data_IF_187950660700
#
_entry.id   IF_187950660700
#
_cell.length_a   1.000
_cell.length_b   1.000
_cell.length_c   1.000
_cell.angle_alpha   90.00
_cell.angle_beta   90.00
_cell.angle_gamma   90.00
#
_symmetry.space_group_name_H-M   'P 1'
#
loop_
_entity.id
_entity.type
_entity.pdbx_description
1 polymer ?
#
# COMPACT_ATOMS: atom_id res chain seq x y z
N UNK A 1 -19.24 12.74 -15.26
CA UNK A 1 -18.49 12.50 -13.98
C UNK A 1 -20.01 11.71 -13.37
N UNK A 2 -19.73 11.17 -12.39
CA UNK A 2 -20.89 10.57 -11.68
C UNK A 2 -20.06 10.40 -10.14
N UNK A 3 -20.60 10.93 -9.22
CA UNK A 3 -20.11 10.86 -8.06
C UNK A 3 -20.51 9.79 -6.68
N UNK A 4 -19.88 9.44 -5.83
CA UNK A 4 -20.55 8.32 -5.28
C UNK A 4 -20.08 8.31 -3.89
N UNK A 5 -20.44 7.66 -2.70
CA UNK A 5 -19.78 7.84 -1.62
C UNK A 5 -19.61 6.09 -0.93
N UNK A 6 -18.25 6.00 -0.71
CA UNK A 6 -17.56 4.43 -0.50
C UNK A 6 -17.43 4.96 1.08
N UNK A 7 -17.85 4.11 1.96
CA UNK A 7 -17.73 3.85 3.63
C UNK A 7 -17.89 5.38 3.73
N UNK A 8 -18.19 5.98 3.48
CA UNK A 8 -19.07 7.29 3.82
C UNK A 8 -17.90 8.58 4.15
N UNK A 9 -16.80 7.91 3.62
CA UNK A 9 -15.74 8.96 3.97
C UNK A 9 -14.85 9.19 2.68
N UNK A 10 -15.40 8.59 1.68
CA UNK A 10 -14.57 8.36 0.56
C UNK A 10 -15.28 8.96 -1.13
N UNK A 11 -14.62 9.68 -1.21
CA UNK A 11 -15.66 10.60 -2.87
C UNK A 11 -15.23 9.42 -3.85
N UNK A 12 -16.49 8.74 -4.67
CA UNK A 12 -16.01 8.03 -5.86
C UNK A 12 -16.38 8.63 -6.92
N UNK A 13 -15.49 8.88 -7.91
CA UNK A 13 -15.80 9.91 -9.06
C UNK A 13 -15.53 8.75 -10.24
N UNK A 14 -16.67 8.45 -11.17
CA UNK A 14 -16.57 7.54 -11.80
C UNK A 14 -15.90 8.26 -13.64
N UNK A 15 -15.03 7.86 -14.14
CA UNK A 15 -14.42 8.44 -15.36
C UNK A 15 -15.20 7.54 -15.92
N UNK A 16 -16.04 7.72 -17.26
CA UNK A 16 -16.54 7.01 -18.31
C UNK A 16 -15.09 6.62 -19.64
N UNK A 17 -14.30 7.07 -19.33
CA UNK A 17 -12.97 7.03 -20.29
C UNK A 17 -12.29 7.87 -20.51
N UNK A 18 -11.45 7.19 -20.72
CA UNK A 18 -9.61 7.75 -20.52
C UNK A 18 -9.45 9.29 -21.00
N UNK A 19 -10.53 9.83 -21.93
CA UNK A 19 -10.33 11.80 -22.31
C UNK A 19 -10.99 11.78 -20.50
N UNK A 20 -11.69 11.43 -20.10
CA UNK A 20 -12.10 11.84 -18.60
C UNK A 20 -10.87 11.91 -18.09
N UNK A 21 -9.92 10.57 -17.71
CA UNK A 21 -8.57 10.81 -16.67
C UNK A 21 -7.96 11.91 -17.40
N UNK A 22 -7.81 12.19 -18.61
CA UNK A 22 -6.44 13.32 -19.27
C UNK A 22 -7.08 14.58 -18.65
N UNK A 23 -8.59 14.91 -19.04
CA UNK A 23 -9.77 15.97 -18.99
C UNK A 23 -8.62 16.60 -16.86
N UNK A 24 -8.99 15.19 -15.95
CA UNK A 24 -9.07 15.63 -14.76
C UNK A 24 -7.36 15.37 -14.00
N UNK A 25 -6.54 15.21 -14.83
CA UNK A 25 -5.03 14.65 -14.44
C UNK A 25 -3.90 15.25 -15.56
N UNK A 26 -4.56 15.52 -16.69
CA UNK A 26 -3.34 15.92 -17.55
C UNK A 26 -2.82 17.01 -17.36
N UNK A 27 -1.59 17.60 -18.34
CA UNK A 27 -0.58 18.49 -17.94
C UNK A 27 -1.20 19.68 -17.76
N UNK A 28 -2.71 20.21 -18.00
CA UNK A 28 -2.52 21.51 -18.24
C UNK A 28 -4.35 21.62 -16.97
N UNK A 29 -4.57 20.49 -16.51
CA UNK A 29 -5.56 20.00 -15.50
C UNK A 29 -5.58 21.27 -13.81
N UNK A 30 -6.42 21.43 -13.32
CA UNK A 30 -6.37 22.11 -12.02
C UNK A 30 -6.16 21.11 -11.35
N UNK A 31 -5.93 19.76 -10.88
CA UNK A 31 -5.21 19.18 -10.11
C UNK A 31 -3.83 18.75 -10.58
N UNK A 32 -2.94 18.98 -11.54
CA UNK A 32 -1.57 19.04 -11.47
C UNK A 32 -1.25 20.51 -11.30
N UNK A 33 -1.74 21.62 -11.53
CA UNK A 33 -1.50 22.79 -11.14
C UNK A 33 -1.23 22.82 -9.54
N UNK A 34 -2.21 22.27 -8.91
CA UNK A 34 -2.06 22.15 -7.01
C UNK A 34 -1.25 21.21 -7.04
N UNK A 35 -0.90 19.35 -7.74
CA UNK A 35 0.28 19.04 -7.31
C UNK A 35 1.89 19.68 -7.37
N UNK A 36 1.85 20.91 -8.97
CA UNK A 36 2.91 22.17 -9.06
C UNK A 36 3.08 23.15 -7.31
N UNK A 37 1.75 23.56 -7.32
CA UNK A 37 1.84 24.32 -5.99
C UNK A 37 2.50 23.88 -4.75
N UNK A 38 2.18 22.93 -4.44
CA UNK A 38 2.34 21.94 -3.31
C UNK A 38 3.75 21.48 -3.34
N UNK A 39 3.83 21.02 -4.26
CA UNK A 39 5.84 20.92 -4.25
C UNK A 39 6.50 22.13 -4.08
N UNK A 40 6.10 22.98 -4.74
CA UNK A 40 6.89 24.35 -4.40
C UNK A 40 6.84 24.67 -3.26
N UNK A 41 5.97 24.38 -2.34
CA UNK A 41 5.60 24.62 -0.76
C UNK A 41 6.77 24.25 0.57
N UNK A 42 7.17 23.09 -0.63
CA UNK A 42 7.81 22.04 0.43
C UNK A 42 6.72 21.24 0.62
N UNK A 43 5.74 21.18 0.99
CA UNK A 43 4.88 19.88 1.37
C UNK A 43 4.62 18.57 0.75
N UNK A 44 4.15 17.72 1.34
CA UNK A 44 3.84 16.58 0.10
C UNK A 44 2.39 16.68 -0.59
N UNK A 45 3.02 16.89 -1.94
CA UNK A 45 1.64 16.90 -2.73
C UNK A 45 0.55 15.78 -2.52
N UNK A 46 -0.79 16.02 -3.67
CA UNK A 46 -1.42 14.76 -3.81
C UNK A 46 -0.74 13.36 -4.17
N UNK A 47 -0.76 12.27 -3.32
CA UNK A 47 -0.49 10.89 -3.49
C UNK A 47 -1.16 9.80 -4.24
N UNK A 48 -0.62 8.92 -5.15
CA UNK A 48 -1.64 7.82 -6.21
C UNK A 48 -1.15 6.79 -5.59
N UNK A 49 -2.21 6.13 -5.55
CA UNK A 49 -2.24 4.34 -5.39
C UNK A 49 -3.20 3.68 -6.75
N UNK A 50 -2.53 3.26 -7.46
CA UNK A 50 -3.39 2.04 -8.70
C UNK A 50 -4.04 0.69 -8.03
N UNK A 51 -5.34 0.76 -8.60
CA UNK A 51 -5.16 -1.10 -7.81
C UNK A 51 -6.37 -1.30 -9.26
N UNK A 52 -6.19 -2.74 -9.56
CA UNK A 52 -6.74 -3.51 -10.74
C UNK A 52 -8.07 -3.46 -10.57
N UNK A 53 -8.75 -3.95 -9.73
CA UNK A 53 -10.21 -4.02 -9.28
C UNK A 53 -10.85 -2.71 -7.90
N UNK A 54 -11.59 -1.92 -8.85
CA UNK A 54 -12.19 -1.01 -7.64
C UNK A 54 -13.00 -1.73 -6.70
N UNK A 55 -13.13 -2.38 -6.78
CA UNK A 55 -13.62 -3.10 -5.06
C UNK A 55 -12.57 -3.53 -4.39
N UNK A 56 -11.03 -3.11 -4.46
CA UNK A 56 -9.81 -4.14 -3.71
C UNK A 56 -10.19 -2.45 -2.28
N UNK A 57 -10.31 -2.62 -1.12
CA UNK A 57 -9.93 -1.17 -0.46
C UNK A 57 -8.19 -1.79 -0.36
N UNK A 58 -7.92 -0.35 0.85
CA UNK A 58 -6.69 -0.06 0.68
C UNK A 58 -6.23 -1.01 1.71
N UNK A 59 -5.43 -1.90 1.90
CA UNK A 59 -5.09 -3.63 2.55
C UNK A 59 -4.02 -3.40 2.52
N UNK A 60 -3.06 -3.42 3.57
CA UNK A 60 -1.99 -3.62 3.25
C UNK A 60 -1.46 -5.17 2.99
N UNK A 61 -0.27 -5.47 2.19
CA UNK A 61 0.42 -6.90 1.31
C UNK A 61 -0.28 -7.74 2.73
N UNK A 62 0.54 -7.66 3.71
CA UNK A 62 0.47 -8.52 4.78
C UNK A 62 -0.61 -9.21 5.39
N UNK A 63 -1.59 -7.81 5.52
CA UNK A 63 -3.04 -7.88 6.08
C UNK A 63 -4.16 -8.69 5.04
N UNK A 64 -3.30 -9.24 3.53
CA UNK A 64 -4.52 -9.93 3.21
C UNK A 64 -3.99 -11.55 3.26
N UNK A 65 -5.13 -12.42 3.28
CA UNK A 65 -5.28 -13.63 3.71
C UNK A 65 -4.13 -14.84 2.81
N UNK A 66 -4.27 -14.41 1.38
CA UNK A 66 -3.40 -15.18 0.91
C UNK A 66 -1.80 -14.68 1.23
N UNK A 67 -1.60 -13.72 1.24
CA UNK A 67 -0.36 -12.94 1.52
C UNK A 67 0.23 -13.30 2.97
N UNK A 68 -0.57 -13.28 4.09
CA UNK A 68 -0.19 -13.49 5.69
C UNK A 68 0.16 -14.96 5.79
N UNK A 69 -1.16 -15.82 5.35
CA UNK A 69 -0.14 -17.16 4.99
C UNK A 69 1.00 -17.78 4.79
N UNK A 70 1.33 -16.90 3.17
CA UNK A 70 2.88 -17.21 2.97
C UNK A 70 3.79 -16.76 3.83
N UNK A 71 3.34 -15.90 4.79
CA UNK A 71 4.46 -15.11 5.41
C UNK A 71 4.60 -16.38 6.69
N UNK A 72 3.56 -16.74 6.99
CA UNK A 72 3.18 -17.72 8.34
C UNK A 72 4.01 -18.74 8.11
N UNK A 73 4.08 -19.68 6.44
CA UNK A 73 5.07 -20.23 5.89
C UNK A 73 6.28 -20.22 5.67
N UNK A 74 6.71 -19.02 5.38
CA UNK A 74 8.19 -18.59 5.54
C UNK A 74 8.73 -18.44 6.85
N UNK A 75 7.98 -17.99 7.99
CA UNK A 75 8.60 -18.16 9.25
C UNK A 75 8.42 -19.46 9.79
N UNK A 76 7.55 -20.42 9.59
CA UNK A 76 7.66 -22.11 9.74
C UNK A 76 9.31 -22.47 9.31
N UNK A 77 9.14 -22.49 7.98
CA UNK A 77 10.05 -23.20 7.55
C UNK A 77 11.77 -22.58 7.53
N UNK A 78 11.98 -20.88 8.15
CA UNK A 78 12.86 -20.10 8.67
C UNK A 78 13.96 -20.87 8.94
N UNK A 79 15.45 -21.61 8.72
CA UNK A 79 16.43 -21.81 9.51
C UNK A 79 16.56 -21.70 10.94
N UNK A 80 16.54 -21.88 12.05
CA UNK A 80 16.53 -21.71 13.65
C UNK A 80 15.08 -20.91 14.01
N UNK A 81 14.23 -20.97 12.99
CA UNK A 81 13.29 -20.78 13.82
C UNK A 81 12.40 -21.25 14.89
N UNK A 82 12.39 -21.05 16.12
CA UNK A 82 12.03 -21.60 17.37
C UNK A 82 10.77 -21.67 17.23
N UNK A 83 9.84 -22.70 17.17
CA UNK A 83 8.45 -23.09 17.03
C UNK A 83 7.83 -22.70 18.19
N UNK A 84 7.31 -21.03 17.16
CA UNK A 84 6.60 -20.36 18.39
C UNK A 84 4.89 -21.16 18.48
N UNK A 85 4.64 -22.05 19.57
CA UNK A 85 3.42 -21.89 20.11
C UNK A 85 2.88 -20.26 20.60
N UNK A 86 1.79 -19.91 20.34
CA UNK A 86 0.84 -19.09 20.80
C UNK A 86 0.66 -19.05 22.16
N UNK A 87 0.84 -18.23 23.53
CA UNK A 87 0.73 -18.41 24.47
C UNK A 87 -1.01 -18.84 24.73
N UNK A 88 -1.29 -20.01 25.31
CA UNK A 88 -2.46 -20.26 25.61
C UNK A 88 -3.06 -19.25 26.40
N UNK A 89 -3.69 -18.11 26.02
CA UNK A 89 -4.08 -17.27 27.09
C UNK A 89 -5.95 -17.84 27.45
N UNK A 90 -5.83 -18.66 28.45
CA UNK A 90 -6.76 -18.52 29.31
C UNK A 90 -7.85 -17.92 29.61
N UNK A 91 -8.98 -16.94 29.25
CA UNK A 91 -9.79 -15.81 29.71
C UNK A 91 -9.27 -14.94 28.76
N UNK A 92 -9.59 -14.19 27.53
CA UNK A 92 -9.57 -13.44 26.96
C UNK A 92 -11.38 -13.07 27.03
N UNK A 93 -12.11 -11.85 27.21
CA UNK A 93 -13.60 -11.34 27.19
C UNK A 93 -13.76 -10.83 25.82
N UNK A 94 -13.56 -11.43 24.72
CA UNK A 94 -14.63 -10.90 23.59
C UNK A 94 -14.13 -11.65 22.31
N UNK A 95 -15.12 -12.39 21.55
CA UNK A 95 -14.61 -12.52 20.65
C UNK A 95 -14.89 -11.93 19.49
N UNK A 96 -14.05 -11.01 19.29
CA UNK A 96 -13.75 -10.04 17.92
C UNK A 96 -13.41 -11.23 16.80
N UNK A 97 -14.25 -11.78 15.63
CA UNK A 97 -14.19 -12.14 15.03
C UNK A 97 -12.64 -11.38 13.89
N UNK A 98 -11.39 -11.79 13.97
CA UNK A 98 -10.57 -11.56 13.42
C UNK A 98 -9.96 -12.81 12.81
N UNK A 99 -9.87 -12.37 11.26
CA UNK A 99 -9.88 -13.28 10.49
C UNK A 99 -9.25 -14.56 10.67
N UNK A 100 -8.07 -14.30 11.55
CA UNK A 100 -7.23 -15.47 12.53
C UNK A 100 -7.14 -15.66 13.39
N UNK A 101 -8.58 -15.47 14.57
CA UNK A 101 -8.52 -15.82 15.59
C UNK A 101 -7.84 -15.29 17.05
N UNK A 102 -7.13 -14.42 16.75
CA UNK A 102 -6.21 -13.35 17.86
C UNK A 102 -5.13 -12.47 17.04
N UNK A 103 -5.27 -11.67 17.83
CA UNK A 103 -4.73 -10.34 17.40
C UNK A 103 -3.31 -10.34 17.89
N UNK A 104 -2.75 -10.65 18.20
CA UNK A 104 -1.54 -11.00 19.43
C UNK A 104 -0.31 -11.81 18.27
N UNK A 105 -1.39 -12.70 17.49
CA UNK A 105 -0.57 -13.39 16.75
C UNK A 105 -0.12 -13.00 15.10
N UNK A 106 -1.08 -11.96 15.03
CA UNK A 106 -0.74 -11.34 13.86
C UNK A 106 0.54 -10.09 14.29
N UNK A 107 0.79 -9.74 14.95
CA UNK A 107 1.68 -8.71 14.88
C UNK A 107 3.22 -9.35 15.06
N UNK A 108 3.18 -10.84 16.10
CA UNK A 108 4.15 -11.94 16.50
C UNK A 108 4.72 -12.29 14.63
N UNK A 109 3.63 -12.23 13.87
CA UNK A 109 3.97 -13.15 12.50
C UNK A 109 5.06 -11.91 12.05
N UNK A 110 4.26 -10.70 11.91
CA UNK A 110 5.13 -9.60 11.19
C UNK A 110 6.21 -9.65 11.45
N UNK A 111 6.68 -9.36 13.03
CA UNK A 111 7.57 -9.40 13.56
C UNK A 111 8.88 -10.47 13.28
N UNK A 112 8.45 -11.18 13.92
CA UNK A 112 8.97 -12.73 13.53
C UNK A 112 9.67 -12.52 11.37
N UNK A 113 8.96 -12.32 10.68
CA UNK A 113 9.47 -12.41 9.44
C UNK A 113 10.20 -10.86 9.19
N UNK A 114 10.10 -9.88 9.97
CA UNK A 114 11.24 -8.74 9.82
C UNK A 114 12.32 -9.28 10.57
N UNK A 115 12.35 -9.67 11.25
CA UNK A 115 13.64 -10.17 12.37
C UNK A 115 14.45 -11.51 10.89
N UNK A 116 13.50 -12.01 11.04
CA UNK A 116 14.02 -13.35 10.03
C UNK A 116 15.09 -12.70 8.71
N UNK A 117 14.47 -11.95 8.47
CA UNK A 117 14.72 -10.64 7.12
C UNK A 117 16.51 -10.06 7.76
N UNK A 118 16.17 -9.57 8.79
CA UNK A 118 17.07 -8.54 9.39
C UNK A 118 18.87 -9.79 9.55
N UNK A 119 18.15 -10.72 10.19
CA UNK A 119 19.13 -11.59 10.51
C UNK A 119 20.00 -12.06 9.47
N UNK A 120 18.96 -12.28 8.37
CA UNK A 120 19.81 -13.35 7.13
C UNK A 120 20.51 -12.05 6.39
N UNK A 121 20.08 -10.95 6.65
CA UNK A 121 20.92 -9.73 5.84
C UNK A 121 21.96 -9.67 6.72
N UNK A 122 21.98 -9.54 7.90
CA UNK A 122 23.10 -9.40 9.08
C UNK A 122 24.14 -11.20 8.89
N UNK A 123 23.66 -12.07 8.64
CA UNK A 123 24.53 -13.60 8.21
C UNK A 123 25.19 -13.50 7.20
N UNK A 124 24.19 -12.75 5.88
CA UNK A 124 25.13 -12.29 4.41
C UNK A 124 26.44 -11.53 4.36
N UNK A 125 26.28 -10.54 5.39
CA UNK A 125 27.22 -9.38 5.41
C UNK A 125 26.55 -8.30 4.50
N UNK A 126 25.68 -8.17 4.53
CA UNK A 126 24.55 -6.97 3.88
C UNK A 126 24.38 -6.16 4.68
N UNK A 127 24.36 -5.21 4.23
CA UNK A 127 24.53 -3.89 5.17
C UNK A 127 22.87 -3.14 5.26
N UNK A 128 22.87 -3.11 7.17
CA UNK A 128 21.63 -3.23 7.87
C UNK A 128 22.01 -2.51 8.84
N UNK A 129 20.53 -1.50 9.69
CA UNK A 129 21.11 -0.48 10.23
C UNK A 129 20.99 -1.72 11.85
N UNK A 130 21.81 -1.47 12.60
CA UNK A 130 21.50 -2.53 13.79
C UNK A 130 20.20 -1.77 14.61
N UNK A 131 19.79 -2.89 14.94
CA UNK A 131 18.21 -2.94 15.55
C UNK A 131 18.79 -4.63 17.09
N UNK A 132 18.70 -3.22 18.01
CA UNK A 132 19.11 -3.88 19.04
C UNK A 132 18.13 -5.32 19.91
N UNK A 133 16.28 -4.74 19.10
CA UNK A 133 15.79 -5.48 19.78
C UNK A 133 16.06 -6.57 18.93
N UNK A 134 16.71 -7.11 17.72
CA UNK A 134 16.70 -7.89 16.74
C UNK A 134 17.98 -8.81 17.07
N UNK A 135 18.65 -8.37 17.74
CA UNK A 135 19.81 -9.09 18.35
C UNK A 135 19.60 -10.58 18.72
N UNK A 136 20.27 -11.55 17.59
CA UNK A 136 20.29 -12.65 17.34
C UNK A 136 20.64 -13.78 18.84
N UNK A 137 21.20 -13.32 19.72
CA UNK A 137 20.99 -14.13 21.03
C UNK A 137 20.20 -14.07 22.03
N UNK A 138 19.30 -13.45 21.83
CA UNK A 138 17.61 -13.16 22.13
C UNK A 138 16.89 -13.85 21.97
N UNK A 139 16.26 -15.17 22.83
CA UNK A 139 14.98 -16.22 22.24
C UNK A 139 13.82 -15.07 22.40
N UNK A 140 13.40 -15.66 21.11
CA UNK A 140 12.21 -15.37 20.48
C UNK A 140 11.37 -14.46 21.25
N UNK A 141 10.98 -15.08 22.46
CA UNK A 141 10.26 -14.55 23.54
C UNK A 141 10.54 -13.23 24.19
N UNK A 142 11.98 -13.00 24.50
CA UNK A 142 12.17 -12.24 24.80
C UNK A 142 12.07 -10.92 24.17
N UNK A 143 12.37 -11.08 23.01
CA UNK A 143 12.34 -10.38 21.76
C UNK A 143 10.93 -9.28 21.89
N UNK A 144 10.18 -10.78 21.65
CA UNK A 144 8.65 -10.07 21.27
C UNK A 144 7.94 -9.45 22.71
N UNK A 145 8.54 -9.81 23.81
CA UNK A 145 8.24 -9.40 24.70
C UNK A 145 8.62 -7.82 24.76
N UNK A 146 9.75 -7.65 24.51
CA UNK A 146 10.44 -5.96 24.39
C UNK A 146 10.16 -5.11 22.94
N UNK A 147 9.58 -6.06 22.48
CA UNK A 147 9.22 -4.76 21.37
C UNK A 147 7.66 -4.94 21.46
N UNK A 148 6.81 -5.98 21.88
CA UNK A 148 5.30 -5.65 22.12
C UNK A 148 5.02 -4.73 23.68
N UNK A 149 6.63 -5.04 24.67
CA UNK A 149 6.02 -3.80 25.91
C UNK A 149 7.01 -2.71 26.03
N UNK A 150 7.45 -2.05 24.74
CA UNK A 150 8.54 -1.08 25.09
C UNK A 150 7.52 -0.10 25.62
N UNK A 151 8.60 0.94 26.32
CA UNK A 151 7.74 2.05 26.94
C UNK A 151 6.96 3.38 25.94
N UNK A 152 6.74 2.91 25.07
CA UNK A 152 6.29 3.76 23.27
C UNK A 152 5.39 3.36 23.10
N UNK A 153 4.86 2.52 23.32
CA UNK A 153 3.44 1.48 22.40
C UNK A 153 3.41 1.73 21.28
N UNK A 154 3.85 1.91 20.28
CA UNK A 154 3.89 2.16 18.98
C UNK A 154 4.23 0.96 18.41
N UNK A 155 3.64 0.66 17.55
CA UNK A 155 3.86 -1.02 16.56
C UNK A 155 4.99 -0.95 15.91
N UNK A 156 5.55 0.40 15.25
CA UNK A 156 6.69 0.08 14.80
C UNK A 156 7.75 1.71 15.44
N UNK A 157 8.82 1.34 15.19
CA UNK A 157 10.10 2.25 15.30
C UNK A 157 10.45 2.90 14.66
N UNK A 158 10.89 4.11 14.40
CA UNK A 158 11.43 4.74 13.01
C UNK A 158 12.71 3.48 12.75
N UNK A 159 13.58 3.08 13.28
CA UNK A 159 14.22 1.41 13.06
C UNK A 159 13.50 0.58 12.08
N UNK A 160 12.75 0.02 12.54
CA UNK A 160 11.65 -1.22 12.64
C UNK A 160 10.72 -0.47 10.96
N UNK A 161 10.54 1.02 11.23
CA UNK A 161 10.09 1.72 9.80
C UNK A 161 11.38 1.54 8.09
N UNK A 162 12.56 2.23 8.83
CA UNK A 162 13.99 1.24 8.28
C UNK A 162 13.41 0.08 7.47
N UNK A 163 13.19 -0.78 8.17
CA UNK A 163 13.92 -2.34 8.18
C UNK A 163 12.33 -2.56 7.44
N UNK A 164 11.02 -2.35 7.84
CA UNK A 164 9.89 -2.86 6.71
C UNK A 164 10.31 -2.06 5.51
N UNK A 165 10.32 -1.05 5.49
CA UNK A 165 10.78 -0.46 3.64
C UNK A 165 11.75 -1.15 3.33
N UNK A 166 12.57 -1.57 3.44
CA UNK A 166 13.73 -2.51 3.01
C UNK A 166 13.19 -3.56 2.61
N UNK A 167 12.65 -4.25 3.43
CA UNK A 167 11.86 -5.81 3.45
C UNK A 167 11.05 -5.58 1.96
N UNK A 168 10.19 -4.73 2.22
CA UNK A 168 8.85 -4.47 0.78
C UNK A 168 9.94 -4.15 -0.50
N UNK A 169 10.73 -3.55 -0.22
CA UNK A 169 11.35 -3.61 -1.53
C UNK A 169 11.83 -4.71 -2.09
N UNK A 170 12.39 -5.69 -1.47
CA UNK A 170 12.76 -7.08 -1.73
C UNK A 170 11.47 -8.07 -1.82
N UNK A 171 10.37 -7.32 -1.63
CA UNK A 171 9.30 -8.85 -1.57
C UNK A 171 8.22 -9.28 -0.32
N UNK A 172 9.05 -8.79 0.90
CA UNK A 172 8.30 -9.12 1.84
C UNK A 172 6.91 -8.63 2.06
N UNK A 173 6.03 -9.20 2.55
CA UNK A 173 4.72 -8.68 2.51
C UNK A 173 4.90 -7.71 4.01
N UNK A 174 4.45 -6.33 4.35
CA UNK A 174 4.26 -5.22 5.41
C UNK A 174 3.25 -4.60 5.60
N UNK A 175 3.06 -4.11 6.41
CA UNK A 175 1.74 -3.28 6.58
C UNK A 175 2.04 -1.78 5.92
N UNK A 176 3.29 -1.19 4.86
CA UNK A 176 3.05 0.08 3.73
C UNK A 176 2.40 -0.08 3.08
N UNK A 177 1.59 0.44 2.08
CA UNK A 177 0.95 0.17 1.02
C UNK A 177 1.92 1.60 0.35
N UNK A 178 2.28 0.98 -0.57
CA UNK A 178 3.08 2.01 -2.15
C UNK A 178 2.06 2.92 -2.76
N UNK A 179 2.67 4.46 -2.54
CA UNK A 179 1.92 5.43 -2.98
C UNK A 179 3.24 6.05 -3.79
N UNK A 180 2.69 6.76 -5.01
CA UNK A 180 3.55 7.43 -5.85
C UNK A 180 2.75 9.08 -6.25
N UNK A 181 3.96 10.03 -5.83
CA UNK A 181 3.95 11.30 -6.63
C UNK A 181 3.11 11.35 -8.16
N UNK A 182 3.15 10.38 -8.94
CA UNK A 182 2.91 10.34 -10.56
C UNK A 182 1.72 9.98 -10.69
N UNK A 183 0.85 10.67 -11.08
CA UNK A 183 -0.64 9.29 -11.72
C UNK A 183 -0.80 8.63 -12.50
N UNK A 184 0.40 8.74 -13.28
CA UNK A 184 0.87 7.98 -14.85
C UNK A 184 1.14 6.96 -14.26
N UNK A 185 1.66 6.79 -13.50
CA UNK A 185 2.35 5.53 -12.03
C UNK A 185 1.58 4.90 -11.50
N UNK A 186 0.54 5.33 -10.74
CA UNK A 186 -0.45 4.56 -10.80
C UNK A 186 -1.21 3.86 -11.47
N UNK A 187 -1.67 4.65 -12.55
CA UNK A 187 -2.60 4.32 -13.97
C UNK A 187 -1.85 3.34 -14.58
N UNK A 188 -0.37 3.25 -14.23
CA UNK A 188 0.05 1.57 -15.32
C UNK A 188 0.29 1.07 -14.36
N UNK A 189 0.27 0.36 -13.04
CA UNK A 189 0.24 -0.16 -12.25
C UNK A 189 -1.18 -0.88 -11.82
N UNK A 190 -2.52 0.24 -12.34
CA UNK A 190 -3.50 -0.55 -12.39
C UNK A 190 -3.77 -1.26 -13.59
N UNK A 191 -3.60 -0.74 -14.79
CA UNK A 191 -3.70 -1.20 -15.79
C UNK A 191 -3.29 -2.34 -16.35
N UNK A 192 -1.81 -2.61 -15.77
CA UNK A 192 -0.79 -3.39 -15.82
C UNK A 192 -1.53 -4.91 -15.03
N UNK A 193 -1.83 -4.74 -13.91
CA UNK A 193 -2.30 -6.01 -13.39
C UNK A 193 -3.75 -6.03 -13.84
N UNK A 194 -4.60 -5.15 -14.18
CA UNK A 194 -5.86 -5.81 -14.90
C UNK A 194 -5.89 -6.32 -15.65
N UNK A 195 -4.66 -6.23 -16.82
CA UNK A 195 -4.21 -7.04 -18.27
C UNK A 195 -4.15 -8.13 -17.95
N UNK A 196 -3.05 -8.09 -16.55
CA UNK A 196 -2.79 -9.85 -16.49
C UNK A 196 -3.61 -10.54 -15.95
N UNK A 197 -4.72 -10.22 -15.20
CA UNK A 197 -5.84 -11.05 -14.35
C UNK A 197 -6.81 -11.03 -15.65
N UNK A 198 -7.03 -9.96 -16.66
CA UNK A 198 -8.11 -10.67 -18.03
C UNK A 198 -6.98 -11.54 -18.76
N UNK A 199 -5.88 -11.63 -19.08
CA UNK A 199 -5.58 -12.77 -19.92
C UNK A 199 -5.41 -13.65 -19.25
N UNK A 200 -4.82 -13.98 -17.95
CA UNK A 200 -5.09 -15.41 -17.12
C UNK A 200 -6.54 -15.75 -17.35
N UNK A 201 -7.66 -15.11 -17.12
CA UNK A 201 -8.56 -15.17 -17.41
C UNK A 201 -9.43 -15.91 -18.94
N UNK A 202 -8.83 -15.05 -19.93
CA UNK A 202 -8.87 -15.16 -21.19
C UNK A 202 -10.05 -14.94 -21.44
N UNK A 203 -10.28 -13.27 -20.63
CA UNK A 203 -11.85 -12.74 -21.11
C UNK A 203 -11.72 -11.52 -20.26
N UNK A 204 -12.29 -10.37 -20.99
CA UNK A 204 -12.69 -9.06 -20.29
C UNK A 204 -13.97 -8.79 -19.11
N UNK A 205 -13.75 -8.74 -18.39
CA UNK A 205 -15.10 -8.71 -17.53
C UNK A 205 -15.26 -7.13 -17.39
N UNK A 206 -15.93 -6.63 -18.09
CA UNK A 206 -16.71 -5.17 -18.80
C UNK A 206 -17.63 -4.55 -17.25
N UNK A 207 -17.90 -5.56 -16.08
CA UNK A 207 -18.70 -4.75 -15.20
C UNK A 207 -17.39 -4.47 -14.43
N UNK A 208 -16.02 -4.99 -14.44
CA UNK A 208 -15.00 -4.47 -13.49
C UNK A 208 -14.74 -3.17 -13.58
N UNK A 209 -14.21 -2.62 -12.83
CA UNK A 209 -13.58 -0.95 -12.86
C UNK A 209 -11.90 -1.28 -11.94
N UNK A 210 -10.98 -0.34 -13.24
CA UNK A 210 -10.03 -0.17 -12.11
C UNK A 210 -9.80 1.03 -11.72
N UNK A 211 -9.20 1.35 -10.50
CA UNK A 211 -9.32 2.29 -9.69
C UNK A 211 -7.79 2.65 -8.94
N UNK A 212 -7.82 4.48 -9.30
CA UNK A 212 -6.79 5.65 -8.63
C UNK A 212 -7.23 5.95 -7.03
N UNK A 213 -6.67 5.59 -6.52
CA UNK A 213 -7.06 6.31 -5.17
C UNK A 213 -6.15 7.32 -5.26
N UNK A 214 -6.28 8.78 -4.38
CA UNK A 214 -5.73 10.27 -4.42
C UNK A 214 -5.90 9.94 -2.78
N UNK A 215 -4.36 10.71 -2.36
CA UNK A 215 -4.51 11.32 -0.67
C UNK A 215 -4.23 12.58 -0.99
N UNK A 216 -4.84 13.73 -0.09
CA UNK A 216 -4.14 15.02 0.22
C UNK A 216 -3.89 15.14 1.14
N UNK A 217 -2.05 15.00 1.34
CA UNK A 217 -1.62 15.06 2.57
C UNK A 217 -1.66 16.75 3.49
N UNK A 218 -2.42 17.61 2.90
CA UNK A 218 -1.52 18.97 3.07
C UNK A 218 -2.84 19.82 3.72
N UNK A 219 -4.10 18.60 4.03
CA UNK A 219 -5.42 19.29 4.91
C UNK A 219 -4.85 19.51 5.92
N UNK A 220 -5.19 20.94 7.63
CA UNK A 220 -5.16 20.62 8.46
C UNK A 220 -5.51 19.65 8.85
N UNK A 221 -6.62 19.11 8.52
CA UNK A 221 -7.20 17.25 8.85
C UNK A 221 -6.02 16.59 8.57
N UNK A 222 -5.09 16.41 7.77
CA UNK A 222 -4.33 15.38 7.47
C UNK A 222 -3.32 15.93 8.87
N UNK A 223 -2.54 16.82 8.72
CA UNK A 223 -2.13 16.86 10.10
C UNK A 223 -2.58 16.79 11.84
N UNK A 224 -3.93 16.12 11.27
CA UNK A 224 -4.28 15.47 12.48
C UNK A 224 -4.30 14.04 12.42
N UNK A 225 -4.26 13.47 11.77
CA UNK A 225 -4.27 12.12 11.23
C UNK A 225 -2.55 11.98 11.66
N UNK A 226 -1.76 12.35 11.32
CA UNK A 226 -0.47 12.51 11.24
C UNK A 226 0.11 12.69 12.99
N UNK A 227 -0.33 13.36 13.40
CA UNK A 227 -0.02 13.20 14.95
C UNK A 227 -0.46 12.35 15.73
N UNK A 228 -1.69 11.53 15.02
CA UNK A 228 -2.50 10.30 15.55
C UNK A 228 -1.93 9.11 14.76
N UNK A 229 -0.83 8.92 14.32
CA UNK A 229 0.12 7.91 13.78
C UNK A 229 -0.39 7.45 12.56
N UNK A 230 -0.68 8.30 11.24
CA UNK A 230 -0.77 8.47 9.74
C UNK A 230 0.57 8.72 9.65
N UNK A 231 1.66 7.60 8.66
CA UNK A 231 2.89 7.79 8.70
C UNK A 231 3.05 8.11 7.15
N UNK A 232 3.69 9.02 6.10
CA UNK A 232 4.19 8.74 4.75
C UNK A 232 5.96 8.72 5.10
N UNK A 233 5.83 7.79 4.56
CA UNK A 233 7.95 7.73 4.34
C UNK A 233 8.34 8.08 3.37
N UNK A 234 9.20 8.85 2.92
CA UNK A 234 9.62 9.63 2.14
C UNK A 234 11.05 8.73 2.05
N UNK A 235 10.99 7.57 1.00
CA UNK A 235 12.31 6.93 0.98
C UNK A 235 13.39 7.38 0.58
N UNK A 236 14.74 7.62 1.22
CA UNK A 236 16.06 7.63 0.34
C UNK A 236 16.13 7.06 -0.81
N UNK A 237 15.94 8.24 -2.04
CA UNK A 237 16.25 7.06 -3.51
C UNK A 237 17.35 6.91 -3.88
N UNK A 238 18.70 7.35 -2.94
CA UNK A 238 19.58 7.41 -3.88
C UNK A 238 20.39 6.01 -3.72
N UNK A 239 19.77 4.68 -3.15
CA UNK A 239 19.88 3.83 -3.29
C UNK A 239 19.01 2.99 -3.99
N UNK A 240 17.84 2.85 -4.58
CA UNK A 240 17.16 2.83 -4.95
C UNK A 240 16.35 3.41 -6.24
N UNK A 241 16.80 2.96 -7.21
CA UNK A 241 16.34 2.98 -8.50
C UNK A 241 15.23 3.08 -9.16
N UNK A 242 14.87 2.18 -8.77
CA UNK A 242 13.03 1.91 -8.67
C UNK A 242 12.14 2.70 -8.25
N UNK A 243 12.44 2.76 -6.79
CA UNK A 243 11.71 3.55 -6.33
C UNK A 243 11.45 5.59 -6.48
N UNK A 244 12.98 5.95 -7.27
CA UNK A 244 13.13 7.08 -7.57
C UNK A 244 12.44 7.14 -9.36
N UNK A 245 12.27 5.91 -9.78
CA UNK A 245 11.92 6.18 -11.03
C UNK A 245 9.95 5.96 -10.93
N UNK A 246 10.08 5.59 -9.86
CA UNK A 246 8.45 5.47 -9.71
C UNK A 246 7.62 6.48 -8.79
N UNK A 247 8.64 7.47 -8.30
CA UNK A 247 8.68 8.77 -7.68
C UNK A 247 7.55 8.01 -6.23
N UNK A 248 8.44 6.65 -5.27
CA UNK A 248 7.61 6.17 -5.09
C UNK A 248 7.55 6.78 -3.60
N UNK A 249 6.95 6.43 -2.79
CA UNK A 249 6.59 6.55 -1.19
C UNK A 249 5.50 5.81 -0.35
N UNK A 250 5.94 5.15 1.13
CA UNK A 250 4.86 4.34 1.56
C UNK A 250 3.84 5.37 2.66
N UNK A 251 2.65 4.57 3.11
CA UNK A 251 1.66 5.24 3.63
C UNK A 251 1.66 4.00 4.65
N UNK A 252 1.10 4.66 5.88
CA UNK A 252 0.29 2.96 6.87
C UNK A 252 0.25 4.16 7.98
N UNK A 253 -0.85 3.25 8.66
CA UNK A 253 -0.94 3.36 10.32
C UNK A 253 -0.23 3.18 11.41
N UNK A 254 0.74 3.60 12.00
CA UNK A 254 1.26 3.40 13.07
C UNK A 254 0.42 4.16 14.31
N UNK A 255 -0.58 2.68 14.72
CA UNK A 255 -1.17 2.79 15.84
C UNK A 255 -0.65 1.61 17.43
N UNK A 256 -0.99 2.31 18.16
CA UNK A 256 -0.71 2.44 19.32
C UNK A 256 -1.31 0.54 19.75
N UNK A 257 -0.27 -0.17 20.50
CA UNK A 257 -0.46 -2.08 20.69
C UNK A 257 -1.43 -1.98 21.22
N UNK A 258 -2.10 -1.02 22.18
CA UNK A 258 -3.50 -0.94 23.21
C UNK A 258 -4.62 -0.57 22.58
N UNK A 259 -4.41 -0.07 21.04
CA UNK A 259 -5.41 0.70 20.34
C UNK A 259 -6.09 -0.84 19.33
N UNK A 260 -7.54 -1.57 19.40
CA UNK A 260 -8.05 -2.11 18.82
C UNK A 260 -8.41 -2.31 16.88
N UNK A 261 -7.84 -0.83 16.41
CA UNK A 261 -7.71 -0.39 15.03
C UNK A 261 -6.34 -1.08 14.42
N UNK A 262 -5.43 -1.23 15.70
CA UNK A 262 -4.04 -2.09 14.90
C UNK A 262 -4.38 -3.61 14.38
N UNK A 263 -5.60 -4.10 14.72
CA UNK A 263 -6.16 -5.27 13.61
C UNK A 263 -6.87 -4.78 12.78
N UNK A 264 -7.21 -3.62 12.47
CA UNK A 264 -8.07 -3.16 11.59
C UNK A 264 -7.33 -3.38 9.87
N UNK A 265 -7.87 -4.06 8.68
CA UNK A 265 -6.72 -4.07 7.49
C UNK A 265 -6.89 -3.45 7.13
N UNK A 266 -7.84 -2.41 7.03
CA UNK A 266 -8.51 -1.51 5.53
C UNK A 266 -7.97 0.51 6.00
N UNK A 267 -6.73 0.52 5.27
CA UNK A 267 -6.36 1.79 5.67
C UNK A 267 -7.74 3.48 6.02
N UNK A 268 -8.75 2.66 5.21
CA UNK A 268 -9.73 3.83 5.01
C UNK A 268 -11.10 3.64 6.73
N UNK A 269 -10.56 2.16 6.83
CA UNK A 269 -12.14 2.07 8.18
C UNK A 269 -11.17 2.34 9.27
N UNK A 270 -9.86 2.65 9.44
CA UNK A 270 -8.96 3.08 10.64
C UNK A 270 -9.39 4.45 10.27
N UNK A 271 -9.20 5.09 9.64
CA UNK A 271 -9.60 6.20 8.86
C UNK A 271 -10.56 6.84 9.87
N UNK A 272 -12.37 6.16 9.27
CA UNK A 272 -13.15 5.97 9.72
C UNK A 272 -13.37 5.89 11.27
N UNK A 273 -13.10 5.10 11.59
CA UNK A 273 -13.29 4.29 13.30
C UNK A 273 -12.28 5.25 14.26
N UNK A 274 -11.58 5.75 13.88
CA UNK A 274 -10.46 6.85 15.13
C UNK A 274 -11.00 7.49 15.56
N UNK A 275 -11.04 7.50 16.56
CA UNK A 275 -11.77 8.58 17.43
C UNK A 275 -10.53 9.84 17.93
N UNK A 276 -10.90 10.44 17.14
CA UNK A 276 -9.35 11.94 17.19
C UNK A 276 -9.81 12.99 18.21
N UNK A 277 -11.19 12.75 18.47
CA UNK A 277 -11.83 13.75 19.60
C UNK A 277 -12.37 13.15 20.73
N UNK A 278 -11.98 12.91 21.82
CA UNK A 278 -13.24 12.82 22.87
C UNK A 278 -14.00 14.36 22.50
N UNK A 279 -14.79 14.58 22.28
CA UNK A 279 -16.09 15.91 22.55
C UNK A 279 -15.86 16.82 21.16
N UNK A 280 -15.14 16.58 20.22
CA UNK A 280 -15.54 17.32 18.86
C UNK A 280 -16.66 17.02 17.62
N UNK A 281 -17.55 17.65 17.15
CA UNK A 281 -18.59 17.37 16.48
C UNK A 281 -18.33 16.58 15.08
N UNK A 282 -19.09 15.03 15.08
CA UNK A 282 -18.50 14.14 15.04
C UNK A 282 -18.58 14.33 13.14
N UNK A 283 -19.75 15.08 12.65
CA UNK A 283 -20.24 15.75 10.74
C UNK A 283 -19.33 16.50 10.77
N UNK A 284 -18.51 17.53 11.35
CA UNK A 284 -17.59 18.18 10.74
C UNK A 284 -16.43 17.43 10.59
N UNK A 285 -16.24 16.39 11.26
CA UNK A 285 -15.15 15.18 11.10
C UNK A 285 -14.68 14.73 10.10
N UNK A 286 -16.18 13.84 9.91
CA UNK A 286 -16.36 12.89 8.13
C UNK A 286 -16.49 13.84 7.29
N UNK A 287 -16.89 15.40 7.20
CA UNK A 287 -16.68 15.80 5.97
C UNK A 287 -15.73 15.66 5.81
N UNK A 288 -14.82 16.57 6.73
CA UNK A 288 -13.31 16.87 6.64
C UNK A 288 -12.60 15.49 6.19
N UNK A 289 -12.45 14.20 6.48
CA UNK A 289 -12.53 12.68 5.37
C UNK A 289 -12.88 12.74 4.89
N UNK A 290 -13.76 13.57 3.61
CA UNK A 290 -14.06 12.88 2.78
C UNK A 290 -13.29 14.12 1.65
N UNK A 291 -12.62 15.11 2.27
CA UNK A 291 -11.26 15.88 1.18
C UNK A 291 -9.90 15.23 1.50
N UNK A 292 -9.57 14.17 2.46
CA UNK A 292 -8.80 13.40 2.49
C UNK A 292 -8.39 12.19 1.22
N UNK A 293 -9.33 11.44 1.00
CA UNK A 293 -9.29 10.32 0.11
C UNK A 293 -10.60 10.74 -1.23
N UNK A 294 -10.05 10.50 -1.88
CA UNK A 294 -11.07 9.83 -3.08
C UNK A 294 -10.35 8.92 -4.16
N UNK A 295 -11.62 8.55 -5.11
CA UNK A 295 -11.42 7.03 -5.36
C UNK A 295 -12.07 7.42 -7.30
N UNK A 296 -11.23 7.06 -8.02
CA UNK A 296 -11.60 7.69 -9.76
C UNK A 296 -11.27 5.85 -9.83
N UNK A 297 -12.59 5.57 -10.85
CA UNK A 297 -12.94 4.51 -11.37
C UNK A 297 -12.70 5.18 -12.99
N UNK A 298 -11.71 3.87 -13.58
CA UNK A 298 -12.21 3.66 -15.41
C UNK A 298 -12.87 2.59 -15.55
N UNK A 299 -13.53 2.26 -16.20
CA UNK A 299 -13.96 0.43 -16.28
C UNK A 299 -12.76 -0.29 -17.45
N UNK A 300 -13.28 -1.33 -17.39
CA UNK A 300 -11.95 -2.38 -18.11
C UNK A 300 -12.46 -2.37 -19.78
N UNK A 301 -13.76 -1.31 -20.30
CA UNK A 301 -13.68 -1.25 -21.28
C UNK A 301 -12.40 -0.16 -22.47
N UNK A 302 -12.17 0.24 -21.47
CA UNK A 302 -11.05 1.24 -21.71
C UNK A 302 -9.65 0.73 -21.31
N UNK A 303 -9.02 0.09 -21.34
CA UNK A 303 -7.85 -0.85 -20.70
C UNK A 303 -7.12 -0.76 -22.01
N UNK A 304 -7.67 -1.28 -22.91
CA UNK A 304 -6.64 -1.23 -24.27
C UNK A 304 -6.66 -0.08 -24.42
N UNK A 305 -6.55 0.72 -24.45
CA UNK A 305 -7.20 2.16 -24.85
C UNK A 305 -5.94 2.69 -24.10
N UNK A 306 -6.54 2.83 -22.71
CA UNK A 306 -5.45 3.13 -21.43
C UNK A 306 -3.69 2.41 -22.01
N UNK A 307 -3.71 1.31 -22.05
CA UNK A 307 -2.58 0.88 -22.39
C UNK A 307 -1.58 1.19 -22.93
N UNK A 308 -2.12 1.10 -24.51
CA UNK A 308 -1.90 1.54 -25.85
C UNK A 308 -1.39 3.36 -25.27
N UNK A 309 -1.95 4.21 -24.60
CA UNK A 309 -1.83 5.53 -24.34
C UNK A 309 -0.17 5.14 -23.17
N UNK A 310 -0.69 4.80 -22.31
CA UNK A 310 0.38 4.92 -21.33
C UNK A 310 2.31 3.84 -22.35
N UNK A 311 1.92 3.25 -22.95
CA UNK A 311 3.12 2.94 -23.67
C UNK A 311 3.79 3.60 -24.81
N UNK A 312 2.73 5.40 -25.54
CA UNK A 312 2.75 5.75 -26.35
C UNK A 312 3.68 7.14 -25.23
N UNK A 313 3.45 7.44 -24.18
CA UNK A 313 3.86 8.38 -23.42
C UNK A 313 5.30 7.67 -22.59
N UNK A 314 5.73 6.54 -22.73
CA UNK A 314 6.91 6.04 -22.48
C UNK A 314 6.85 5.56 -21.08
N UNK A 315 5.36 5.29 -21.01
CA UNK A 315 4.98 4.86 -18.97
C UNK A 315 5.30 3.39 -19.26
N UNK A 316 5.85 2.34 -19.18
CA UNK A 316 6.69 1.02 -19.75
C UNK A 316 7.52 0.82 -18.47
N UNK A 317 8.35 -0.58 -18.36
CA UNK A 317 8.76 -1.40 -17.40
C UNK A 317 10.34 -0.47 -17.63
N UNK A 318 10.94 -0.07 -18.65
CA UNK A 318 11.84 0.54 -18.66
C UNK A 318 11.79 1.83 -17.84
N UNK A 319 11.33 2.49 -17.78
CA UNK A 319 10.93 4.13 -17.05
C UNK A 319 10.51 3.70 -15.54
N UNK A 320 10.27 2.79 -15.25
CA UNK A 320 9.68 2.14 -14.15
C UNK A 320 11.02 1.65 -12.83
N UNK A 321 11.38 0.68 -13.70
CA UNK A 321 12.25 -0.57 -13.76
C UNK A 321 13.76 -0.26 -14.34
N UNK A 322 14.60 0.41 -14.02
CA UNK A 322 16.00 0.38 -14.61
C UNK A 322 16.49 -0.39 -14.52
N UNK A 323 16.81 -1.25 -16.07
CA UNK A 323 18.19 -1.72 -15.78
C UNK A 323 17.54 -3.06 -16.82
N UNK A 324 18.47 -3.82 -17.25
CA UNK A 324 18.54 -4.72 -18.56
C UNK A 324 17.62 -5.58 -18.45
N UNK A 325 16.90 -6.14 -17.29
CA UNK A 325 15.59 -6.99 -17.11
C UNK A 325 14.78 -6.00 -17.42
N UNK A 326 14.16 -5.11 -17.44
CA UNK A 326 13.11 -4.08 -17.63
C UNK A 326 13.11 -4.21 -19.19
N UNK A 327 13.91 -4.21 -20.33
CA UNK A 327 13.68 -4.06 -21.70
C UNK A 327 13.25 -5.55 -21.92
N UNK A 328 13.11 -6.62 -21.21
CA UNK A 328 12.38 -7.67 -21.46
C UNK A 328 11.19 -7.91 -21.62
N UNK A 329 10.70 -6.94 -20.30
CA UNK A 329 9.80 -6.95 -19.61
C UNK A 329 9.09 -5.77 -19.78
N UNK A 330 9.28 -4.67 -21.29
CA UNK A 330 8.96 -3.20 -21.92
C UNK A 330 8.65 -4.41 -23.19
N UNK A 331 9.12 -5.53 -24.00
CA UNK A 331 8.71 -6.31 -25.20
C UNK A 331 7.56 -6.95 -24.92
N UNK A 332 7.64 -7.50 -23.39
CA UNK A 332 6.11 -8.05 -23.00
C UNK A 332 4.70 -7.79 -22.80
N UNK A 333 5.59 -6.06 -22.25
CA UNK A 333 4.39 -5.36 -22.07
C UNK A 333 3.48 -4.76 -23.52
N UNK A 334 4.44 -4.65 -24.94
CA UNK A 334 4.18 -4.68 -26.47
C UNK A 334 3.40 -5.62 -26.75
N UNK A 335 3.59 -6.97 -25.79
CA UNK A 335 2.80 -8.30 -26.71
C UNK A 335 1.20 -8.36 -25.83
N UNK A 336 1.33 -7.99 -24.52
CA UNK A 336 0.35 -7.88 -23.71
C UNK A 336 -0.93 -6.63 -24.50
N UNK A 337 -0.31 -5.71 -25.21
CA UNK A 337 -1.18 -5.01 -25.76
C UNK A 337 -1.94 -5.42 -27.00
N UNK A 338 -0.98 -6.56 -27.83
CA UNK A 338 -1.93 -7.28 -28.82
C UNK A 338 -2.62 -8.10 -27.95
N UNK A 339 -2.60 -8.77 -27.41
CA UNK A 339 -3.19 -10.15 -26.62
C UNK A 339 -4.34 -9.45 -26.20
N UNK A 340 -4.53 -8.44 -25.12
CA UNK A 340 -5.61 -7.57 -25.23
C UNK A 340 -6.46 -7.28 -26.23
N UNK A 341 -6.16 -6.74 -27.46
CA UNK A 341 -6.77 -6.29 -28.42
C UNK A 341 -7.36 -7.20 -28.98
N UNK A 342 -6.81 -8.68 -28.79
CA UNK A 342 -7.15 -9.53 -29.49
C UNK A 342 -8.42 -10.06 -28.29
N UNK A 343 -8.62 -10.00 -26.94
CA UNK A 343 -9.65 -10.71 -26.11
C UNK A 343 -10.63 -9.72 -27.17
N UNK A 344 -10.73 -8.33 -26.71
CA UNK A 344 -11.88 -7.22 -27.21
C UNK A 344 -12.31 -7.80 -28.59
N UNK A 345 -11.43 -8.23 -29.57
CA UNK A 345 -12.09 -8.03 -31.30
C UNK A 345 -12.80 -10.05 -30.85
N UNK A 346 -12.41 -10.35 -29.99
CA UNK A 346 -13.44 -11.83 -29.98
C UNK A 346 -15.45 -11.84 -29.15
N UNK A 347 -15.40 -10.66 -28.75
CA UNK A 347 -16.23 -10.31 -28.19
C UNK A 347 -17.70 -9.54 -28.96
#
# INVERSE_FOLDING_TARGET
MQTKIHNDIVEVIELPNLESFIDCFGDSSIINKLIDTSRNAGKYGIIFRGQADSQWDLIPKILREKDLKNVEDMNKNYPNSQKYEPPQIKNSPSPQKTVYGKPEYLLMTELQILRNFYNSCSFNGLKIDPISEFDSRLSNSIIIEKVLFNSENWYLTDKHESLATLAQHYGIPTRLLDFTYDVYTALYFATKDAIKISLDKKTIDYNKKISIWTMFPISTSTDLFIRNGLKIIQPIYANNPNLYAQKGLLVYWNIKKDNDLIYEPSLINITKNFDFFNGVNKDFFIQRQKEIFKRFELPYSEIPKIWSFLLQKECNATKYFPGYHSIIEEMNEWKMLNDINELVGKV
#
